data_IF_525806165364
#
_entry.id   IF_525806165364
#
_cell.length_a   1.000
_cell.length_b   1.000
_cell.length_c   1.000
_cell.angle_alpha   90.00
_cell.angle_beta   90.00
_cell.angle_gamma   90.00
#
_symmetry.space_group_name_H-M   'P 1'
#
loop_
_entity.id
_entity.type
_entity.pdbx_description
1 polymer ?
#
# COMPACT_ATOMS: atom_id res chain seq x y z
N UNK A 1 -2.76 19.74 3.38
CA UNK A 1 -1.25 20.21 2.23
C UNK A 1 -0.35 18.45 2.12
N UNK A 2 -0.84 18.79 1.10
CA UNK A 2 0.53 17.39 0.92
C UNK A 2 1.29 17.45 0.74
N UNK A 3 2.19 17.10 2.32
CA UNK A 3 3.69 16.78 2.29
C UNK A 3 4.52 15.38 1.20
N UNK A 4 5.39 16.38 0.51
CA UNK A 4 6.32 15.47 -0.29
C UNK A 4 6.49 14.21 0.42
N UNK A 5 6.32 13.15 0.88
CA UNK A 5 6.51 11.74 1.43
C UNK A 5 8.39 11.71 1.34
N UNK A 6 9.19 11.99 1.93
CA UNK A 6 10.74 11.68 2.73
C UNK A 6 10.38 10.24 2.45
N UNK A 7 11.48 9.92 2.06
CA UNK A 7 11.59 8.07 1.48
C UNK A 7 11.43 7.61 3.00
N UNK A 8 11.21 6.26 3.10
CA UNK A 8 11.03 5.13 4.28
C UNK A 8 11.61 3.82 3.63
N UNK A 9 12.31 3.81 4.93
CA UNK A 9 12.71 2.26 4.99
C UNK A 9 12.20 1.74 6.13
N UNK A 10 12.36 0.20 5.99
CA UNK A 10 11.56 -0.39 7.33
C UNK A 10 12.04 -1.47 7.34
N UNK A 11 11.85 -2.95 7.98
CA UNK A 11 11.57 -4.11 8.38
C UNK A 11 10.56 -4.52 9.06
N UNK A 12 9.57 -5.06 8.36
CA UNK A 12 8.20 -5.75 9.21
C UNK A 12 7.73 -6.88 8.50
N UNK A 13 6.29 -7.03 8.87
CA UNK A 13 5.61 -8.00 8.15
C UNK A 13 4.97 -7.39 6.80
N UNK A 14 5.60 -8.21 5.80
CA UNK A 14 4.96 -7.53 3.88
C UNK A 14 3.92 -8.46 3.12
N UNK A 15 3.02 -7.73 3.42
CA UNK A 15 1.97 -9.12 2.71
C UNK A 15 1.87 -8.59 0.73
N UNK A 16 2.13 -9.34 0.52
CA UNK A 16 1.79 -9.28 -1.37
C UNK A 16 0.65 -9.90 -1.89
N UNK A 17 0.39 -9.17 -2.75
CA UNK A 17 -1.33 -9.16 -3.06
C UNK A 17 -1.74 -8.66 -3.98
N UNK A 18 -2.41 -9.06 -5.00
CA UNK A 18 -2.80 -9.16 -6.42
C UNK A 18 -4.43 -8.29 -5.92
N UNK A 19 -4.37 -6.60 -6.57
CA UNK A 19 -5.81 -6.12 -7.05
C UNK A 19 -5.89 -5.98 -8.92
N UNK A 20 -6.52 -6.14 -9.36
CA UNK A 20 -7.14 -5.65 -10.55
C UNK A 20 -5.78 -5.69 -11.78
N UNK A 21 -5.49 -6.95 -11.09
CA UNK A 21 -3.77 -7.46 -11.87
C UNK A 21 -3.02 -7.20 -11.44
N UNK A 22 -3.04 -6.40 -11.09
CA UNK A 22 -1.64 -5.25 -10.29
C UNK A 22 -0.78 -5.45 -9.13
N UNK A 23 0.44 -6.05 -8.93
CA UNK A 23 0.71 -6.69 -7.52
C UNK A 23 0.97 -5.26 -6.71
N UNK A 24 0.90 -5.09 -5.69
CA UNK A 24 0.69 -4.53 -4.48
C UNK A 24 1.70 -5.01 -3.42
N UNK A 25 2.35 -4.06 -2.32
CA UNK A 25 2.90 -4.71 -1.16
C UNK A 25 2.09 -3.58 0.10
N UNK A 26 2.04 -4.49 0.86
CA UNK A 26 1.42 -3.80 2.32
C UNK A 26 2.35 -4.32 3.59
N UNK A 27 3.16 -3.19 3.93
CA UNK A 27 3.67 -2.88 5.31
C UNK A 27 3.60 -2.12 5.95
N UNK A 28 3.86 -2.24 7.30
CA UNK A 28 3.55 -1.50 8.66
C UNK A 28 5.04 -0.75 9.24
N UNK A 29 4.87 0.43 9.39
CA UNK A 29 6.18 1.26 10.16
C UNK A 29 5.08 1.89 11.14
N UNK A 30 6.22 2.48 11.58
CA UNK A 30 5.75 3.52 12.92
C UNK A 30 6.27 4.86 13.13
N UNK A 31 5.40 5.94 13.51
CA UNK A 31 6.41 7.05 12.83
C UNK A 31 7.22 7.44 13.84
N UNK A 32 7.67 7.35 14.73
CA UNK A 32 8.80 7.58 15.09
C UNK A 32 9.49 5.77 16.48
N UNK A 33 11.12 6.08 17.23
CA UNK A 33 11.64 5.03 17.86
C UNK A 33 10.95 4.60 18.94
N UNK A 34 9.69 5.52 19.61
CA UNK A 34 8.99 5.05 21.03
C UNK A 34 7.63 3.71 20.13
N UNK A 35 8.08 3.94 18.94
CA UNK A 35 6.33 3.00 18.02
C UNK A 35 5.27 3.66 18.47
N UNK A 36 4.98 4.85 18.52
CA UNK A 36 3.89 6.07 18.52
C UNK A 36 3.24 5.85 17.23
N UNK A 37 2.29 5.90 17.12
CA UNK A 37 1.35 6.18 15.89
C UNK A 37 2.00 5.00 14.74
N UNK A 38 0.71 4.30 14.14
CA UNK A 38 0.72 2.58 12.88
C UNK A 38 0.68 3.57 11.62
N UNK A 39 1.47 3.99 10.99
CA UNK A 39 1.56 4.32 9.51
C UNK A 39 1.28 2.38 8.71
N UNK A 40 0.82 2.44 8.22
CA UNK A 40 0.11 2.05 6.96
C UNK A 40 0.96 2.13 5.75
N UNK A 41 2.21 1.18 4.64
CA UNK A 41 2.87 1.20 3.90
C UNK A 41 2.45 1.04 2.98
N UNK A 42 1.84 1.49 1.49
CA UNK A 42 1.57 0.33 0.16
C UNK A 42 1.67 1.30 -0.56
N UNK A 43 2.45 0.21 -2.32
CA UNK A 43 2.96 0.22 -2.89
C UNK A 43 2.93 -0.86 -3.85
N UNK A 44 3.17 0.08 -5.33
CA UNK A 44 2.78 -1.06 -6.53
C UNK A 44 4.74 -2.05 -6.12
N UNK A 45 4.14 -3.43 -6.73
CA UNK A 45 5.54 -4.23 -6.97
C UNK A 45 5.61 -4.86 -8.50
N UNK A 46 4.66 -4.61 -9.00
CA UNK A 46 4.31 -4.94 -10.59
C UNK A 46 5.43 -4.11 -11.67
N UNK A 47 6.31 -4.50 -12.09
CA UNK A 47 7.56 -3.92 -13.05
C UNK A 47 6.74 -2.84 -13.97
N UNK A 48 7.04 -1.22 -13.55
CA UNK A 48 6.86 -0.39 -14.72
C UNK A 48 5.56 0.35 -13.90
N UNK A 49 5.09 0.39 -13.18
CA UNK A 49 3.86 0.39 -12.29
C UNK A 49 4.29 1.30 -11.19
N UNK A 50 4.05 2.51 -11.79
CA UNK A 50 3.87 3.31 -10.55
C UNK A 50 2.77 3.58 -9.52
N UNK A 51 3.45 4.45 -8.07
CA UNK A 51 2.29 4.52 -7.17
C UNK A 51 0.63 5.57 -7.42
N UNK A 52 1.02 6.17 -8.47
CA UNK A 52 -0.03 6.89 -8.55
C UNK A 52 -1.60 6.16 -9.42
N UNK A 53 -1.11 4.78 -9.89
CA UNK A 53 -1.75 3.66 -10.53
C UNK A 53 -2.57 3.26 -9.31
N UNK A 54 -2.41 3.22 -7.55
CA UNK A 54 -3.08 2.65 -6.76
C UNK A 54 -3.92 4.07 -6.80
N UNK A 55 -3.72 5.15 -6.88
CA UNK A 55 -5.05 6.15 -6.38
C UNK A 55 -5.81 6.38 -7.72
N UNK A 56 -5.42 6.09 -8.68
CA UNK A 56 -6.52 6.21 -9.95
C UNK A 56 -7.23 5.01 -9.54
N UNK A 57 -6.82 3.58 -9.40
CA UNK A 57 -7.70 2.65 -9.14
C UNK A 57 -8.69 2.96 -7.92
N UNK A 58 -8.41 3.83 -6.97
CA UNK A 58 -9.37 4.24 -5.85
C UNK A 58 -10.30 5.01 -6.58
N UNK A 59 -9.77 6.36 -6.95
CA UNK A 59 -10.90 6.82 -7.97
C UNK A 59 -11.86 6.32 -8.53
N UNK A 60 -11.60 5.37 -9.68
CA UNK A 60 -12.37 5.06 -10.52
C UNK A 60 -13.55 3.78 -9.58
N UNK A 61 -13.11 3.29 -8.63
CA UNK A 61 -14.14 2.27 -7.70
C UNK A 61 -14.21 3.40 -6.42
N UNK A 62 -14.44 4.40 -6.60
CA UNK A 62 -15.25 5.37 -5.43
C UNK A 62 -16.26 6.18 -6.29
N UNK A 63 -16.91 6.67 -5.44
CA UNK A 63 -17.91 7.92 -5.56
C UNK A 63 -17.22 8.81 -6.69
N UNK A 64 -17.66 9.68 -7.41
CA UNK A 64 -16.81 10.80 -8.15
C UNK A 64 -16.47 11.76 -7.35
N UNK A 65 -16.84 12.25 -5.74
CA UNK A 65 -16.82 13.49 -5.20
C UNK A 65 -16.50 12.47 -3.73
N UNK A 66 -15.39 11.66 -3.67
CA UNK A 66 -14.65 10.91 -2.95
C UNK A 66 -13.39 11.78 -2.19
N UNK A 67 -13.05 12.37 -1.03
CA UNK A 67 -12.28 12.69 -0.84
C UNK A 67 -10.92 12.10 -0.82
N UNK A 68 -9.93 12.58 -0.79
CA UNK A 68 -8.35 12.11 -0.85
C UNK A 68 -8.12 11.32 0.88
N UNK A 69 -8.94 11.38 1.59
CA UNK A 69 -9.22 10.71 2.97
C UNK A 69 -10.18 9.71 2.54
N UNK A 70 -11.14 9.48 1.96
CA UNK A 70 -11.64 9.03 1.61
C UNK A 70 -11.02 7.36 0.45
N UNK A 71 -10.58 8.14 -0.18
CA UNK A 71 -9.75 7.20 -0.81
C UNK A 71 -8.47 6.58 -0.56
N UNK A 72 -7.98 7.25 0.56
CA UNK A 72 -7.00 6.42 1.84
C UNK A 72 -7.58 5.37 2.34
N UNK A 73 -8.97 5.51 2.92
CA UNK A 73 -9.43 4.15 3.79
C UNK A 73 -9.61 3.69 2.57
N UNK A 74 -10.08 3.42 1.40
CA UNK A 74 -10.57 2.48 0.17
C UNK A 74 -9.19 1.81 0.03
N UNK A 75 -8.06 2.40 -0.14
CA UNK A 75 -7.02 1.85 -0.27
C UNK A 75 -6.39 1.19 0.87
N UNK A 76 -6.42 1.55 2.19
CA UNK A 76 -6.18 1.11 3.17
C UNK A 76 -7.27 -0.68 3.97
N UNK A 77 -8.39 -0.23 3.26
CA UNK A 77 -9.00 -1.84 2.83
C UNK A 77 -8.81 -2.45 2.26
N UNK A 78 -8.30 -2.80 0.86
CA UNK A 78 -8.02 -4.00 0.11
C UNK A 78 -6.49 -4.32 0.82
N UNK A 79 -5.78 -2.98 0.98
CA UNK A 79 -4.47 -3.97 2.01
C UNK A 79 -4.46 -5.02 3.40
N UNK A 80 -5.56 -4.16 3.92
CA UNK A 80 -5.64 -4.74 5.53
C UNK A 80 -6.68 -5.63 4.93
N UNK A 81 -7.74 -6.42 3.94
CA UNK A 81 -8.33 -7.53 3.30
C UNK A 81 -7.16 -7.95 2.96
N UNK A 82 -6.07 -7.93 2.18
CA UNK A 82 -5.27 -9.05 1.93
C UNK A 82 -4.27 -9.50 3.17
N UNK A 83 -4.22 -8.81 3.86
CA UNK A 83 -3.25 -8.79 4.88
C UNK A 83 -3.98 -10.47 6.23
N UNK A 84 -5.49 -9.29 6.50
CA UNK A 84 -5.91 -10.22 7.15
C UNK A 84 -6.98 -11.16 6.83
N UNK A 85 -7.68 -11.41 5.56
CA UNK A 85 -8.39 -12.54 5.13
C UNK A 85 -7.59 -13.53 3.85
N UNK A 86 -6.30 -13.10 3.12
CA UNK A 86 -5.70 -13.81 2.01
C UNK A 86 -6.23 -13.36 0.80
N UNK A 87 -7.05 -11.98 0.69
CA UNK A 87 -7.93 -11.07 -0.51
C UNK A 87 -6.59 -11.16 -1.46
N UNK A 88 -6.95 -12.24 -2.56
CA UNK A 88 -5.54 -11.46 -3.88
C UNK A 88 -4.47 -12.13 -3.07
N UNK A 89 -4.06 -13.22 -1.91
CA UNK A 89 -3.01 -12.93 -1.67
C UNK A 89 -1.79 -13.77 -2.81
N UNK A 90 -0.25 -13.34 -3.04
CA UNK A 90 0.68 -13.84 -3.63
C UNK A 90 1.73 -14.76 -2.53
N UNK A 91 1.90 -13.90 -1.31
CA UNK A 91 2.79 -13.99 -0.32
C UNK A 91 3.00 -13.24 0.97
N UNK A 92 3.37 -13.77 2.08
CA UNK A 92 3.77 -13.42 3.35
C UNK A 92 4.78 -13.68 3.74
N UNK A 93 5.31 -12.51 3.97
CA UNK A 93 6.74 -12.66 4.96
C UNK A 93 6.68 -12.29 6.09
N UNK A 94 6.88 -12.90 7.02
CA UNK A 94 7.07 -12.76 8.87
C UNK A 94 7.83 -11.19 8.99
N UNK A 95 8.70 -11.17 8.08
CA UNK A 95 9.90 -10.15 8.55
C UNK A 95 11.07 -9.76 7.28
N UNK A 96 10.40 -8.65 6.80
CA UNK A 96 11.11 -8.34 5.76
C UNK A 96 11.82 -7.27 5.05
N UNK A 97 13.02 -6.57 4.63
CA UNK A 97 13.41 -5.47 4.53
C UNK A 97 12.41 -4.60 3.07
N UNK A 98 12.25 -3.72 2.90
CA UNK A 98 11.09 -2.89 2.49
C UNK A 98 11.66 -1.32 2.25
N UNK A 99 11.77 -0.52 0.85
CA UNK A 99 11.92 0.57 0.74
C UNK A 99 10.81 1.45 0.12
N UNK A 100 10.21 2.25 0.61
CA UNK A 100 9.20 3.46 0.20
C UNK A 100 9.96 4.79 -0.35
N UNK A 101 10.33 4.69 -1.55
CA UNK A 101 10.87 5.83 -2.82
C UNK A 101 10.47 7.40 -2.01
N UNK A 102 10.58 8.32 -2.00
CA UNK A 102 10.05 9.67 -2.16
C UNK A 102 9.24 9.98 -3.02
N UNK A 103 8.49 11.37 -2.87
CA UNK A 103 7.13 11.71 -3.57
C UNK A 103 5.80 10.92 -3.90
N UNK A 104 6.05 9.98 -2.71
CA UNK A 104 4.78 9.19 -2.42
C UNK A 104 3.67 10.35 -2.42
N UNK A 105 2.76 9.76 -1.71
CA UNK A 105 1.50 10.35 -0.81
C UNK A 105 1.29 9.92 0.42
N UNK A 106 1.21 10.60 1.74
CA UNK A 106 0.74 11.05 2.97
C UNK A 106 -0.48 11.08 3.17
N UNK A 107 -1.34 10.80 3.56
CA UNK A 107 -2.68 10.62 4.58
C UNK A 107 -3.02 10.65 5.85
N UNK A 108 -3.22 12.01 6.51
CA UNK A 108 -3.18 11.41 7.94
C UNK A 108 -5.27 11.03 8.11
N UNK A 109 -5.06 10.18 9.10
CA UNK A 109 -6.82 10.17 9.20
C UNK A 109 -6.84 10.66 10.86
N UNK A 110 -8.27 11.41 10.78
CA UNK A 110 -8.84 11.92 11.84
C UNK A 110 -9.19 11.20 12.88
N UNK A 111 -9.75 10.00 12.48
CA UNK A 111 -9.67 8.69 13.99
C UNK A 111 -8.62 7.64 13.61
N UNK A 112 -8.24 6.86 14.22
CA UNK A 112 -7.66 5.59 13.65
C UNK A 112 -8.26 4.66 12.69
N UNK A 113 -8.32 4.56 11.38
CA UNK A 113 -8.90 3.41 10.40
C UNK A 113 -7.74 2.27 10.54
N UNK A 114 -8.77 1.22 10.53
CA UNK A 114 -8.10 -0.21 10.54
C UNK A 114 -7.02 -0.09 11.75
N UNK A 115 -7.03 0.24 12.49
CA UNK A 115 -5.56 0.53 13.77
C UNK A 115 -4.05 1.24 12.77
N UNK A 116 -4.54 2.41 11.96
CA UNK A 116 -3.31 3.08 11.13
C UNK A 116 -3.74 4.87 11.88
N UNK A 117 -2.97 5.32 11.45
CA UNK A 117 -2.95 6.85 11.48
C UNK A 117 -2.80 7.01 10.74
N UNK A 118 -1.71 6.71 10.20
CA UNK A 118 -1.38 7.24 8.49
C UNK A 118 -1.15 5.80 7.25
N UNK A 119 -1.74 7.13 5.85
CA UNK A 119 -1.69 5.99 4.62
C UNK A 119 -0.57 6.61 4.32
N UNK A 120 0.75 5.49 3.73
CA UNK A 120 1.73 6.52 3.23
C UNK A 120 1.96 5.29 1.81
N UNK A 121 1.75 6.19 0.75
CA UNK A 121 1.81 5.53 -0.95
C UNK A 121 3.36 5.78 -1.44
N UNK A 122 3.61 4.84 -2.25
CA UNK A 122 5.08 5.52 -2.89
C UNK A 122 5.23 4.21 -3.66
N UNK A 123 6.36 3.87 -4.52
CA UNK A 123 6.85 3.20 -5.08
C UNK A 123 7.74 2.51 -3.98
N UNK A 124 7.09 1.25 -4.04
CA UNK A 124 7.57 -0.04 -3.14
C UNK A 124 8.75 -0.81 -3.79
N UNK A 125 9.72 -1.02 -2.73
CA UNK A 125 10.49 -2.20 -3.12
C UNK A 125 10.32 -2.99 -1.74
N UNK A 126 10.61 -4.40 -2.25
CA UNK A 126 10.96 -5.23 -1.45
C UNK A 126 11.74 -6.50 -1.42
N UNK A 127 12.47 -6.56 -0.80
CA UNK A 127 14.07 -7.74 -0.92
C UNK A 127 13.23 -8.97 -0.57
N UNK A 128 14.12 -10.24 -1.88
CA UNK A 128 13.35 -11.23 -1.77
C UNK A 128 12.47 -11.71 -2.32
N UNK A 129 11.41 -10.95 -3.30
CA UNK A 129 10.60 -11.19 -4.10
C UNK A 129 11.38 -11.85 -5.52
N UNK A 130 10.65 -12.79 -5.79
CA UNK A 130 11.05 -13.47 -7.22
C UNK A 130 9.93 -12.65 -8.31
N UNK A 131 10.65 -12.96 -9.33
CA UNK A 131 9.49 -11.94 -10.80
C UNK A 131 8.19 -12.78 -10.82
N UNK A 132 8.21 -14.19 -10.41
CA UNK A 132 6.85 -14.03 -10.74
C UNK A 132 6.00 -13.51 -9.81
N UNK A 133 6.28 -13.32 -8.52
CA UNK A 133 5.65 -12.78 -7.59
C UNK A 133 5.17 -11.38 -7.97
N UNK A 134 5.85 -11.02 -8.43
CA UNK A 134 6.05 -9.30 -8.91
C UNK A 134 4.91 -8.96 -10.74
N UNK A 135 4.91 -10.15 -11.33
CA UNK A 135 4.47 -10.49 -12.22
C UNK A 135 3.33 -9.75 -12.29
N UNK A 136 2.52 -8.64 -13.35
CA UNK A 136 1.33 -8.84 -13.45
C UNK A 136 0.20 -10.26 -13.57
N UNK A 137 -0.94 -9.89 -13.01
CA UNK A 137 -1.73 -11.26 -12.79
C UNK A 137 -3.53 -11.16 -13.82
N UNK A 138 -3.67 -11.86 -14.84
CA UNK A 138 -4.54 -12.17 -15.50
C UNK A 138 -5.97 -11.63 -14.43
N UNK A 139 -6.99 -10.44 -14.94
CA UNK A 139 -7.68 -10.67 -14.41
C UNK A 139 -9.31 -10.03 -15.42
N UNK A 140 -10.39 -10.36 -14.69
CA UNK A 140 -11.52 -10.29 -15.32
C UNK A 140 -11.78 -8.46 -15.24
N UNK A 141 -11.97 -7.97 -14.03
CA UNK A 141 -12.20 -6.83 -13.86
C UNK A 141 -11.14 -5.39 -14.14
N UNK A 142 -11.73 -4.77 -13.97
CA UNK A 142 -11.00 -3.03 -15.01
C UNK A 142 -11.33 -1.97 -13.96
N UNK A 143 -9.99 -0.97 -13.39
CA UNK A 143 -10.10 -0.28 -12.56
C UNK A 143 -9.23 0.59 -13.33
#
# INVERSE_FOLDING_TARGET
MSSNGEGLTGRSRVTVFTMFGIVFGYATHHLDQRRIGDVAVTGPLTPGVQWGRLWQMARTCSRATATDHELAQWILTQATRSFVCGSGHITHFHEQDWKLEPGGKRVRFDATYANRDHLWTGNLTVEGLTPDQTAERPTIYRA
#
